data_IF_992193524188
#
_entry.id   IF_992193524188
#
_cell.length_a   1.000
_cell.length_b   1.000
_cell.length_c   1.000
_cell.angle_alpha   90.00
_cell.angle_beta   90.00
_cell.angle_gamma   90.00
#
_symmetry.space_group_name_H-M   'P 1'
#
loop_
_entity.id
_entity.type
_entity.pdbx_description
1 polymer ?
#
# COMPACT_ATOMS: atom_id res chain seq x y z
N UNK A 1 -12.75 5.36 21.75
CA UNK A 1 -11.22 5.63 21.15
C UNK A 1 -10.78 4.20 21.15
N UNK A 2 -10.65 3.90 19.76
CA UNK A 2 -9.86 2.94 19.63
C UNK A 2 -8.01 2.65 19.52
N UNK A 3 -7.74 2.26 20.17
CA UNK A 3 -6.15 2.63 20.35
C UNK A 3 -5.33 2.13 19.09
N UNK A 4 -4.15 3.16 19.09
CA UNK A 4 -3.49 3.40 17.87
C UNK A 4 -2.97 2.06 17.03
N UNK A 5 -3.07 1.14 17.75
CA UNK A 5 -2.32 -0.48 17.28
C UNK A 5 -3.60 -1.23 17.38
N UNK A 6 -4.86 -0.85 17.53
CA UNK A 6 -5.99 -1.60 17.00
C UNK A 6 -6.67 -1.11 15.41
N UNK A 7 -5.53 -0.14 14.86
CA UNK A 7 -5.88 0.42 13.34
C UNK A 7 -5.59 -0.70 12.81
N UNK A 8 -4.23 -0.72 12.69
CA UNK A 8 -3.09 -1.30 11.69
C UNK A 8 -3.58 -3.31 12.16
N UNK A 9 -4.42 -3.70 13.23
CA UNK A 9 -4.84 -5.22 13.02
C UNK A 9 -4.87 -5.53 11.99
N UNK A 10 -3.74 -7.24 11.72
CA UNK A 10 -4.51 -7.72 10.61
C UNK A 10 -5.68 -8.45 10.22
N UNK A 11 -6.28 -9.18 11.68
CA UNK A 11 -7.71 -9.16 11.21
C UNK A 11 -8.86 -8.40 11.15
N UNK A 12 -8.37 -7.30 11.71
CA UNK A 12 -9.63 -5.63 11.73
C UNK A 12 -9.52 -5.66 10.45
N UNK A 13 -8.05 -5.47 9.54
CA UNK A 13 -8.08 -5.12 7.88
C UNK A 13 -8.10 -6.34 6.98
N UNK A 14 -8.07 -7.62 7.39
CA UNK A 14 -9.42 -8.29 6.96
C UNK A 14 -10.40 -8.15 6.65
N UNK A 15 -11.29 -7.98 7.95
CA UNK A 15 -12.80 -7.96 8.24
C UNK A 15 -13.15 -6.76 7.21
N UNK A 16 -12.28 -5.74 7.43
CA UNK A 16 -13.01 -4.26 6.24
C UNK A 16 -12.63 -4.79 5.44
N UNK A 17 -11.81 -4.71 4.52
CA UNK A 17 -11.79 -5.23 3.39
C UNK A 17 -12.79 -6.29 2.41
N UNK A 18 -13.12 -7.40 3.56
CA UNK A 18 -14.55 -7.99 2.87
C UNK A 18 -15.76 -6.97 3.18
N UNK A 19 -15.83 -6.38 4.06
CA UNK A 19 -16.96 -5.26 4.24
C UNK A 19 -17.02 -4.17 3.43
N UNK A 20 -15.70 -3.63 2.56
CA UNK A 20 -15.77 -2.89 1.65
C UNK A 20 -15.64 -3.19 0.20
N UNK A 21 -15.24 -4.32 0.16
CA UNK A 21 -15.51 -4.82 -1.43
C UNK A 21 -16.01 -6.12 -1.52
N UNK A 22 -16.67 -5.97 -2.89
CA UNK A 22 -17.72 -7.06 -3.18
C UNK A 22 -16.77 -8.68 -3.63
N UNK A 23 -15.42 -8.71 -3.95
CA UNK A 23 -15.50 -9.66 -4.40
C UNK A 23 -15.02 -9.89 -2.93
N UNK A 24 -13.91 -9.13 -2.41
CA UNK A 24 -13.55 -9.39 -1.13
C UNK A 24 -14.66 -10.54 -0.59
N UNK A 25 -16.22 -9.90 -0.28
CA UNK A 25 -16.83 -10.13 0.42
C UNK A 25 -17.25 -12.16 -0.01
N UNK A 26 -17.12 -12.20 -1.33
CA UNK A 26 -17.29 -13.84 -1.48
C UNK A 26 -16.12 -14.56 -1.62
N UNK A 27 -15.32 -13.98 -1.02
CA UNK A 27 -13.92 -14.44 -1.04
C UNK A 27 -13.54 -15.73 -0.22
N UNK A 28 -13.27 -16.43 -0.75
CA UNK A 28 -12.82 -18.10 0.42
C UNK A 28 -11.93 -17.26 1.96
N UNK A 29 -12.16 -18.04 3.00
CA UNK A 29 -11.49 -17.27 4.18
C UNK A 29 -10.03 -16.83 4.69
N UNK A 30 -9.15 -17.94 3.69
CA UNK A 30 -7.68 -17.93 3.54
C UNK A 30 -7.42 -16.62 2.64
N UNK A 31 -8.18 -15.67 1.59
CA UNK A 31 -7.93 -15.45 -0.02
C UNK A 31 -6.73 -14.15 0.46
N UNK A 32 -7.25 -13.86 2.24
CA UNK A 32 -6.65 -11.94 1.95
C UNK A 32 -5.43 -12.15 2.84
N UNK A 33 -4.25 -11.53 2.24
CA UNK A 33 -2.89 -11.08 3.20
C UNK A 33 -3.03 -10.14 3.47
N UNK A 34 -1.98 -10.15 4.76
CA UNK A 34 -1.41 -8.79 4.94
C UNK A 34 -0.43 -8.09 5.09
N UNK A 35 0.45 -7.55 4.13
CA UNK A 35 2.06 -7.09 4.22
C UNK A 35 2.15 -5.64 4.75
N UNK A 36 2.93 -5.40 5.26
CA UNK A 36 3.59 -4.19 6.03
C UNK A 36 5.04 -3.71 5.85
N UNK A 37 5.36 -2.39 5.19
CA UNK A 37 6.24 -1.68 4.85
C UNK A 37 6.37 -0.40 6.13
N UNK A 38 7.53 -0.83 7.13
CA UNK A 38 7.16 0.31 8.52
C UNK A 38 8.12 1.64 7.41
N UNK A 39 7.78 2.95 8.07
CA UNK A 39 8.63 4.30 7.83
C UNK A 39 9.99 3.76 8.09
N UNK A 40 10.46 4.92 7.72
CA UNK A 40 11.79 5.17 8.48
C UNK A 40 12.98 6.52 8.73
N UNK A 41 13.55 6.55 9.49
CA UNK A 41 14.38 7.82 10.04
C UNK A 41 15.81 7.50 9.60
N UNK A 42 16.17 8.64 9.03
CA UNK A 42 17.65 8.83 8.94
C UNK A 42 18.67 9.60 9.83
N UNK A 43 19.87 8.63 10.24
CA UNK A 43 20.28 8.78 11.74
C UNK A 43 21.37 10.14 10.81
N UNK A 44 21.42 9.78 10.09
CA UNK A 44 22.99 10.28 9.31
C UNK A 44 22.90 10.92 7.77
N UNK A 45 23.98 11.12 6.99
CA UNK A 45 23.63 11.05 5.53
C UNK A 45 22.47 11.75 4.94
N UNK A 46 21.91 12.67 5.47
CA UNK A 46 20.93 13.51 4.50
C UNK A 46 21.65 14.16 3.26
N UNK A 47 20.81 14.42 2.26
CA UNK A 47 21.28 14.75 0.69
C UNK A 47 22.50 14.26 -0.01
N UNK A 48 23.20 12.78 0.75
CA UNK A 48 23.98 11.96 0.43
C UNK A 48 23.56 10.93 -0.70
N UNK A 49 22.24 10.34 -1.04
CA UNK A 49 22.06 9.81 -1.42
C UNK A 49 22.32 9.36 -2.79
N UNK A 50 21.41 10.46 -3.79
CA UNK A 50 21.44 10.68 -4.71
C UNK A 50 22.69 11.44 -5.29
N UNK A 51 23.91 11.72 -4.34
CA UNK A 51 25.13 11.58 -4.24
C UNK A 51 26.32 10.78 -4.64
N UNK A 52 25.87 9.54 -4.54
CA UNK A 52 26.45 8.01 -4.68
C UNK A 52 27.14 8.38 -3.43
N UNK A 53 26.82 8.99 -2.02
CA UNK A 53 26.90 8.82 -0.77
C UNK A 53 26.32 8.06 0.58
N UNK A 54 27.31 7.52 1.20
CA UNK A 54 26.41 7.03 2.38
C UNK A 54 25.63 7.54 3.15
N UNK A 55 24.56 6.33 3.75
CA UNK A 55 23.57 6.97 4.64
C UNK A 55 23.21 5.64 5.67
N UNK A 56 22.46 6.39 7.06
CA UNK A 56 22.53 5.33 7.55
C UNK A 56 20.96 5.17 8.19
N UNK A 57 20.05 5.10 7.50
CA UNK A 57 18.41 4.74 7.94
C UNK A 57 18.52 3.69 9.49
N UNK A 58 17.01 3.55 9.82
CA UNK A 58 16.53 3.03 10.40
C UNK A 58 15.83 2.98 10.26
N UNK A 59 14.21 1.82 10.09
CA UNK A 59 13.04 1.34 10.13
C UNK A 59 12.36 1.37 11.87
N UNK A 60 11.18 2.73 11.23
CA UNK A 60 10.76 2.94 12.72
C UNK A 60 9.57 2.08 12.98
N UNK A 61 9.10 2.15 14.24
CA UNK A 61 7.54 1.41 14.40
C UNK A 61 6.46 1.54 14.03
N UNK A 62 6.24 3.03 13.41
CA UNK A 62 5.63 3.42 12.61
C UNK A 62 5.40 2.71 10.88
N UNK A 63 4.28 2.64 10.58
CA UNK A 63 4.23 1.71 9.63
C UNK A 63 2.58 1.68 8.27
N UNK A 64 2.68 1.48 7.13
CA UNK A 64 1.88 1.16 6.22
C UNK A 64 1.67 -0.50 5.58
N UNK A 65 1.07 -0.72 6.48
CA UNK A 65 0.19 -2.27 6.23
C UNK A 65 -0.96 -2.00 4.37
N UNK A 66 -1.25 -2.89 3.70
CA UNK A 66 -1.82 -3.35 2.86
C UNK A 66 -2.35 -4.62 3.12
N UNK A 67 -3.91 -5.02 3.64
CA UNK A 67 -4.78 -6.33 3.39
C UNK A 67 -5.31 -6.66 1.74
N UNK A 68 -4.43 -7.66 0.99
CA UNK A 68 -4.43 -7.81 -0.42
C UNK A 68 -5.09 -8.65 -0.39
N UNK A 69 -6.38 -9.17 -1.43
CA UNK A 69 -6.63 -10.14 -2.19
C UNK A 69 -6.77 -9.99 -3.72
N UNK A 70 -5.85 -11.16 -4.20
CA UNK A 70 -5.63 -11.42 -5.66
C UNK A 70 -7.15 -11.83 -6.63
N UNK A 71 -7.19 -11.21 -7.38
CA UNK A 71 -8.46 -11.59 -8.42
C UNK A 71 -7.39 -12.07 -9.88
N UNK A 72 -8.77 -12.81 -10.80
CA UNK A 72 -8.36 -13.40 -11.78
C UNK A 72 -8.94 -12.21 -12.51
N UNK A 73 -9.08 -11.33 -12.63
CA UNK A 73 -8.70 -10.15 -13.45
C UNK A 73 -7.59 -9.14 -13.56
N UNK A 74 -7.44 -8.38 -14.34
CA UNK A 74 -6.39 -7.18 -14.59
C UNK A 74 -6.40 -5.67 -13.44
N UNK A 75 -7.50 -5.95 -13.06
CA UNK A 75 -7.86 -4.44 -12.17
C UNK A 75 -7.38 -4.52 -10.81
N UNK A 76 -6.59 -3.43 -10.37
CA UNK A 76 -6.38 -3.07 -8.93
C UNK A 76 -6.74 -2.07 -8.43
N UNK A 77 -7.80 -2.31 -7.72
CA UNK A 77 -8.68 -1.70 -6.60
C UNK A 77 -8.19 -1.61 -5.22
N UNK A 78 -8.30 -0.76 -4.69
CA UNK A 78 -7.54 -0.15 -3.24
C UNK A 78 -8.41 0.75 -2.80
N UNK A 79 -9.02 0.80 -1.21
CA UNK A 79 -8.96 1.37 -0.26
C UNK A 79 -8.63 2.28 0.32
N UNK A 80 -8.56 3.37 0.99
CA UNK A 80 -8.05 3.97 2.22
C UNK A 80 -8.42 3.31 3.28
N UNK A 81 -7.76 3.01 4.43
CA UNK A 81 -8.89 2.92 5.96
C UNK A 81 -8.92 4.06 6.04
N UNK A 82 -8.50 5.52 5.90
CA UNK A 82 -8.27 6.42 6.45
C UNK A 82 -9.32 7.47 5.92
N UNK A 83 -9.49 7.23 5.10
CA UNK A 83 -10.02 8.08 4.28
C UNK A 83 -11.52 7.56 3.61
N UNK A 84 -11.79 6.74 2.97
CA UNK A 84 -12.17 5.64 2.44
C UNK A 84 -12.95 6.07 1.44
N UNK A 85 -11.67 6.58 0.70
CA UNK A 85 -11.25 6.50 -0.92
C UNK A 85 -11.37 5.92 -1.32
N UNK A 86 -11.42 5.67 -2.62
CA UNK A 86 -11.57 4.16 -3.44
C UNK A 86 -10.76 4.68 -4.79
N UNK A 87 -9.67 3.98 -5.15
CA UNK A 87 -8.85 3.83 -6.96
C UNK A 87 -8.32 2.89 -6.91
N UNK A 88 -9.05 2.95 -8.59
CA UNK A 88 -8.97 1.47 -9.60
C UNK A 88 -8.54 2.11 -10.67
N UNK A 89 -7.51 1.27 -11.25
CA UNK A 89 -6.48 1.15 -12.54
C UNK A 89 -6.42 -0.61 -13.12
N UNK A 90 -6.57 -0.02 -14.34
CA UNK A 90 -5.55 -1.11 -15.17
C UNK A 90 -4.63 -1.75 -15.69
N UNK A 91 -3.85 -3.06 -15.04
CA UNK A 91 -2.55 -3.38 -15.63
C UNK A 91 -2.59 -3.35 -17.19
N UNK A 92 -3.43 -3.25 -17.52
CA UNK A 92 -3.09 -3.18 -19.35
C UNK A 92 -2.98 -1.97 -20.00
N UNK A 93 -3.74 -0.75 -19.42
CA UNK A 93 -4.02 0.02 -19.62
C UNK A 93 -3.91 1.50 -18.29
N UNK A 94 -2.48 1.52 -18.04
CA UNK A 94 -2.41 2.12 -17.01
C UNK A 94 -1.84 3.58 -17.25
N UNK A 95 -2.91 4.63 -17.41
CA UNK A 95 -2.99 6.27 -17.62
C UNK A 95 -1.63 6.66 -17.42
N UNK A 96 -1.73 8.10 -17.77
CA UNK A 96 -0.64 8.90 -17.46
C UNK A 96 -0.66 9.65 -15.90
N UNK A 97 0.03 9.87 -14.68
CA UNK A 97 0.23 10.12 -13.31
C UNK A 97 -1.67 10.99 -13.06
N UNK A 98 -1.91 10.50 -12.08
CA UNK A 98 -3.23 11.82 -11.99
C UNK A 98 -3.26 12.38 -10.67
N UNK A 99 -1.87 12.69 -10.47
CA UNK A 99 -0.96 13.11 -9.23
C UNK A 99 -2.22 12.92 -7.53
N UNK A 100 -2.50 11.64 -7.82
CA UNK A 100 -3.44 11.40 -6.45
C UNK A 100 -2.50 10.07 -5.90
N UNK A 101 -2.88 9.69 -4.60
CA UNK A 101 -2.40 8.96 -3.88
C UNK A 101 -2.37 7.37 -4.60
N UNK A 102 -3.30 7.34 -5.50
CA UNK A 102 -2.88 5.80 -6.41
C UNK A 102 -1.92 5.43 -7.26
N UNK A 103 -1.37 6.94 -7.80
CA UNK A 103 -0.01 6.88 -8.07
C UNK A 103 0.59 6.22 -7.99
N UNK A 104 1.30 6.19 -6.42
CA UNK A 104 2.34 5.62 -5.97
C UNK A 104 2.38 3.85 -6.51
N UNK A 105 0.90 3.67 -6.21
CA UNK A 105 1.01 1.97 -6.83
C UNK A 105 0.99 1.45 -8.34
N UNK A 106 0.25 2.58 -9.10
CA UNK A 106 0.52 2.67 -10.47
C UNK A 106 1.71 2.78 -10.92
N UNK A 107 2.85 3.42 -9.96
CA UNK A 107 4.27 3.48 -10.00
C UNK A 107 4.84 2.15 -10.38
N UNK A 108 4.84 1.57 -8.95
CA UNK A 108 5.25 0.74 -8.24
C UNK A 108 4.98 -0.69 -9.46
N UNK A 109 3.62 -0.57 -10.39
CA UNK A 109 3.11 -1.79 -11.20
C UNK A 109 3.74 -1.54 -12.50
N UNK A 110 4.17 -0.23 -12.73
CA UNK A 110 4.47 0.19 -13.79
C UNK A 110 6.53 -0.33 -13.97
N UNK A 111 6.68 -0.35 -12.79
CA UNK A 111 8.30 -0.49 -12.67
C UNK A 111 8.52 -2.27 -12.65
N UNK A 112 7.44 -2.77 -12.13
CA UNK A 112 7.24 -4.20 -12.33
C UNK A 112 6.95 -4.74 -13.47
N UNK A 113 6.09 -3.99 -14.18
CA UNK A 113 5.94 -4.69 -15.40
C UNK A 113 7.37 -4.01 -16.36
N UNK A 114 7.78 -3.09 -15.97
CA UNK A 114 9.20 -3.29 -16.77
C UNK A 114 10.16 -4.03 -16.46
N UNK A 115 10.14 -4.27 -15.09
CA UNK A 115 11.24 -5.49 -14.97
C UNK A 115 10.72 -6.69 -15.20
N UNK A 116 10.15 -7.21 -15.78
CA UNK A 116 9.16 -7.88 -17.04
C UNK A 116 8.49 -9.06 -15.83
N UNK A 117 7.88 -8.69 -14.43
CA UNK A 117 7.51 -8.98 -13.33
C UNK A 117 6.15 -9.41 -14.04
N UNK A 118 5.25 -10.89 -13.96
CA UNK A 118 4.05 -11.00 -14.10
C UNK A 118 3.31 -10.46 -12.89
N UNK A 119 1.99 -9.60 -13.09
CA UNK A 119 1.33 -9.30 -12.10
C UNK A 119 -0.03 -9.84 -13.04
N UNK A 120 -1.05 -9.67 -11.95
CA UNK A 120 -2.68 -10.30 -11.76
C UNK A 120 -3.53 -8.97 -10.93
N UNK A 121 -4.52 -8.81 -11.27
CA UNK A 121 -5.17 -8.16 -10.83
C UNK A 121 -5.50 -8.28 -8.64
N UNK A 122 -5.99 -6.98 -7.84
CA UNK A 122 -6.42 -7.36 -6.71
C UNK A 122 -7.12 -6.48 -5.95
N UNK A 123 -7.87 -6.54 -5.11
CA UNK A 123 -8.42 -5.64 -4.18
C UNK A 123 -7.63 -5.33 -2.80
N UNK A 124 -7.58 -4.32 -2.29
CA UNK A 124 -6.78 -3.93 -1.25
C UNK A 124 -7.18 -2.97 -0.28
N UNK A 125 -7.05 -2.85 0.78
CA UNK A 125 -7.18 -1.94 2.11
C UNK A 125 -5.93 -1.18 2.45
N UNK A 126 -5.69 -0.27 2.51
CA UNK A 126 -4.72 0.75 2.96
C UNK A 126 -4.56 1.53 3.90
N UNK A 127 -4.12 0.70 4.91
CA UNK A 127 -4.21 1.13 6.35
C UNK A 127 -2.76 2.00 6.68
N UNK A 128 -2.49 3.03 7.21
CA UNK A 128 -0.80 3.57 8.11
C UNK A 128 -1.10 4.55 9.02
N UNK A 129 -0.06 4.19 10.15
CA UNK A 129 -0.19 5.38 11.14
C UNK A 129 1.02 6.35 10.66
N UNK A 130 1.89 6.05 9.89
CA UNK A 130 2.92 7.41 9.46
C UNK A 130 1.87 8.85 9.51
N UNK A 131 2.42 10.04 10.56
CA UNK A 131 1.73 10.93 10.26
C UNK A 131 2.38 11.58 8.45
N UNK A 132 1.00 12.17 7.99
CA UNK A 132 1.13 12.63 6.45
C UNK A 132 2.13 13.89 6.83
N UNK A 133 2.71 14.13 5.53
CA UNK A 133 3.64 15.42 5.66
C UNK A 133 5.18 15.54 6.63
N UNK A 134 5.09 14.41 7.68
CA UNK A 134 6.35 14.20 8.61
C UNK A 134 7.57 13.97 7.84
N UNK A 135 8.02 13.96 6.64
CA UNK A 135 9.18 13.74 5.90
C UNK A 135 9.74 12.10 6.34
N UNK A 136 8.42 11.06 6.86
CA UNK A 136 9.21 9.43 7.57
C UNK A 136 8.86 8.36 6.00
N UNK A 137 9.09 9.05 5.32
CA UNK A 137 8.92 8.40 3.73
C UNK A 137 7.20 7.66 3.36
N UNK A 138 6.35 8.39 3.57
CA UNK A 138 5.11 8.09 3.64
C UNK A 138 4.83 8.14 1.99
#
# INVERSE_FOLDING_TARGET
>A
MTKAGDRLDPKRLRDRLRALDPMAANADRTGIEVVRAPGRVNLIGEHTDYNDGFVMPAAIGLEIRLAVMPTDDRQITIHLDETGETGTFDLDAIGPPTRTWIDYVAGTARALAAAGRPMRGFRGLLASDLPRGAGLSS
#
